data_IF_085823885222
#
_entry.id   IF_085823885222
#
_cell.length_a   1.000
_cell.length_b   1.000
_cell.length_c   1.000
_cell.angle_alpha   90.00
_cell.angle_beta   90.00
_cell.angle_gamma   90.00
#
_symmetry.space_group_name_H-M   'P 1'
#
loop_
_entity.id
_entity.type
_entity.pdbx_description
1 polymer ?
#
# COMPACT_ATOMS: atom_id res chain seq x y z
N UNK A 1 6.66 -15.15 -14.02
CA UNK A 1 5.99 -13.22 -14.26
C UNK A 1 6.17 -13.05 -12.18
N UNK A 2 6.46 -11.62 -12.66
CA UNK A 2 6.53 -11.58 -11.29
C UNK A 2 5.16 -10.31 -10.90
N UNK A 3 5.17 -10.26 -10.05
CA UNK A 3 3.73 -9.70 -9.31
C UNK A 3 4.19 -8.26 -9.32
N UNK A 4 3.59 -6.94 -9.42
CA UNK A 4 4.05 -5.44 -9.75
C UNK A 4 2.84 -5.26 -8.45
N UNK A 5 2.75 -4.53 -7.90
CA UNK A 5 1.68 -3.43 -7.15
C UNK A 5 1.07 -2.52 -8.61
N UNK A 6 0.03 -2.16 -8.36
CA UNK A 6 -1.07 -1.11 -9.70
C UNK A 6 -0.66 0.31 -8.88
N UNK A 7 -0.51 0.17 -7.89
CA UNK A 7 -0.01 1.91 -7.49
C UNK A 7 0.91 1.73 -6.03
N UNK A 8 1.35 3.09 -5.79
CA UNK A 8 2.52 2.54 -4.12
C UNK A 8 1.81 4.41 -3.70
N UNK A 9 1.77 3.70 -2.78
CA UNK A 9 2.15 5.50 -1.91
C UNK A 9 2.87 5.51 -0.99
N UNK A 10 3.37 6.72 -0.24
CA UNK A 10 5.04 6.67 0.30
C UNK A 10 4.56 7.96 0.64
N UNK A 11 4.68 7.83 2.54
CA UNK A 11 4.46 8.70 3.51
C UNK A 11 6.00 8.76 4.07
N UNK A 12 6.99 9.48 3.64
CA UNK A 12 8.13 9.44 4.32
C UNK A 12 8.64 8.03 4.17
N UNK A 13 8.74 6.86 5.30
CA UNK A 13 9.61 5.80 5.20
C UNK A 13 8.87 4.44 5.40
N UNK A 14 7.50 5.07 5.02
CA UNK A 14 6.35 4.21 5.52
C UNK A 14 5.58 3.90 3.77
N UNK A 15 5.40 2.88 3.37
CA UNK A 15 5.15 2.74 2.07
C UNK A 15 3.76 1.94 1.85
N UNK A 16 2.44 1.96 1.14
CA UNK A 16 1.71 1.24 0.85
C UNK A 16 2.00 0.94 -0.11
N UNK A 17 1.60 0.26 -0.79
CA UNK A 17 1.14 -1.10 -2.14
C UNK A 17 0.20 -1.14 -2.72
N UNK A 18 -0.47 -1.29 -3.45
CA UNK A 18 -2.21 -1.37 -3.54
C UNK A 18 -1.62 -2.85 -4.81
N UNK A 19 -2.03 -4.39 -4.57
CA UNK A 19 -1.97 -5.43 -5.32
C UNK A 19 -3.74 -5.65 -6.33
N UNK A 20 -3.35 -6.03 -7.20
CA UNK A 20 -4.31 -6.16 -7.60
C UNK A 20 -4.56 -7.97 -8.37
N UNK A 21 -5.35 -8.64 -7.65
CA UNK A 21 -4.88 -10.41 -8.00
C UNK A 21 -6.69 -10.65 -8.44
N UNK A 22 -6.51 -11.53 -9.56
CA UNK A 22 -7.89 -12.08 -10.44
C UNK A 22 -7.73 -13.54 -9.54
N UNK A 23 -9.08 -13.30 -9.52
CA UNK A 23 -9.84 -15.41 -8.90
C UNK A 23 -10.77 -15.52 -9.77
N UNK A 24 -10.80 -15.50 -10.55
CA UNK A 24 -11.98 -16.58 -11.34
C UNK A 24 -12.21 -15.23 -12.52
N UNK A 25 -13.89 -14.67 -12.05
CA UNK A 25 -13.94 -13.75 -12.60
C UNK A 25 -13.72 -12.40 -11.69
N UNK A 26 -13.84 -12.90 -10.25
CA UNK A 26 -13.49 -11.69 -10.07
C UNK A 26 -12.13 -11.09 -9.33
N UNK A 27 -12.22 -9.66 -9.07
CA UNK A 27 -10.52 -9.24 -9.01
C UNK A 27 -10.76 -8.35 -7.62
N UNK A 28 -9.74 -8.44 -7.14
CA UNK A 28 -9.47 -8.81 -5.53
C UNK A 28 -8.21 -7.64 -5.55
N UNK A 29 -8.28 -6.24 -4.44
CA UNK A 29 -7.19 -5.63 -4.06
C UNK A 29 -7.05 -5.96 -2.89
N UNK A 30 -5.31 -6.14 -2.53
CA UNK A 30 -4.69 -6.04 -1.30
C UNK A 30 -3.93 -5.07 -1.20
N UNK A 31 -3.69 -4.65 0.31
CA UNK A 31 -3.14 -3.24 0.55
C UNK A 31 -1.70 -4.06 1.20
N UNK A 32 -0.42 -4.05 0.82
CA UNK A 32 0.58 -4.26 1.87
C UNK A 32 1.25 -3.01 2.70
N UNK A 33 1.93 -3.11 3.64
CA UNK A 33 2.74 -1.84 4.18
C UNK A 33 3.95 -2.27 4.71
N UNK A 34 4.52 -1.46 4.56
CA UNK A 34 6.26 -1.53 4.72
C UNK A 34 6.70 -0.39 4.80
N UNK A 35 7.75 -0.65 6.03
CA UNK A 35 8.92 0.32 6.41
C UNK A 35 10.05 0.48 6.30
N UNK A 36 10.81 1.23 5.46
CA UNK A 36 12.06 0.78 5.32
C UNK A 36 12.65 2.28 6.11
N UNK A 37 14.05 0.98 6.40
CA UNK A 37 15.11 1.69 7.41
C UNK A 37 16.45 1.45 7.42
N UNK A 38 17.56 1.88 7.52
CA UNK A 38 18.71 1.65 7.44
C UNK A 38 19.64 0.92 8.01
N UNK A 39 19.76 0.31 7.90
CA UNK A 39 20.62 -0.45 8.97
C UNK A 39 22.25 -0.53 8.67
N UNK A 40 23.32 0.05 8.90
CA UNK A 40 24.71 0.59 8.60
C UNK A 40 24.60 1.34 7.53
N UNK A 41 24.55 0.67 6.03
CA UNK A 41 24.78 1.19 4.73
C UNK A 41 23.36 1.12 3.99
N UNK A 42 22.86 0.10 4.34
CA UNK A 42 22.11 -0.93 3.72
C UNK A 42 20.30 -0.43 4.04
N UNK A 43 19.68 -0.53 3.32
CA UNK A 43 18.40 0.22 3.47
C UNK A 43 17.41 -1.50 3.47
N UNK A 44 16.58 -2.05 4.08
CA UNK A 44 15.95 -2.67 4.34
C UNK A 44 14.24 -2.20 4.51
N UNK A 45 13.85 -3.49 4.84
CA UNK A 45 12.02 -3.35 5.24
C UNK A 45 11.45 -4.15 6.01
N UNK A 46 10.52 -3.60 6.91
CA UNK A 46 10.13 -4.43 7.77
C UNK A 46 8.58 -3.98 7.67
N UNK A 47 7.71 -5.13 8.30
CA UNK A 47 6.11 -4.93 8.80
C UNK A 47 6.08 -4.52 9.36
N UNK A 48 7.18 -3.77 10.99
CA UNK A 48 7.33 -3.47 12.10
C UNK A 48 7.32 -1.97 12.28
N UNK A 49 6.20 -1.28 12.59
CA UNK A 49 6.36 0.00 12.80
C UNK A 49 6.07 0.82 13.99
N UNK A 50 7.30 1.52 14.38
CA UNK A 50 7.57 2.49 15.25
C UNK A 50 6.12 3.42 15.75
N UNK A 51 5.91 3.73 16.80
CA UNK A 51 5.25 4.73 17.81
C UNK A 51 5.15 5.98 16.72
N UNK A 52 6.47 6.35 16.18
CA UNK A 52 6.17 7.62 15.49
C UNK A 52 5.92 7.56 14.15
N UNK A 53 6.17 6.31 13.79
CA UNK A 53 5.69 5.76 12.39
C UNK A 53 4.16 5.41 12.18
N UNK A 54 3.60 5.42 13.38
CA UNK A 54 2.03 5.09 13.01
C UNK A 54 1.19 6.54 12.74
N UNK A 55 1.25 7.70 12.80
CA UNK A 55 0.29 8.80 11.91
C UNK A 55 0.88 8.30 10.42
N UNK A 56 2.17 8.03 9.83
CA UNK A 56 2.40 7.79 8.99
C UNK A 56 1.73 6.51 8.43
N UNK A 57 1.62 5.79 8.68
CA UNK A 57 0.78 4.47 8.45
C UNK A 57 -0.57 4.88 8.05
N UNK A 58 -1.16 5.75 9.08
CA UNK A 58 -2.51 5.88 8.90
C UNK A 58 -2.98 6.43 8.08
N UNK A 59 -1.81 7.65 7.69
CA UNK A 59 -2.09 8.40 6.35
C UNK A 59 -2.23 7.92 5.20
N UNK A 60 -0.90 6.61 5.13
CA UNK A 60 -0.76 6.08 4.15
C UNK A 60 -1.86 5.15 4.04
N UNK A 61 -2.88 4.42 4.76
CA UNK A 61 -3.45 3.50 4.68
C UNK A 61 -5.24 4.15 3.97
N UNK A 62 -5.02 5.50 4.49
CA UNK A 62 -6.24 6.31 4.48
C UNK A 62 -6.04 6.76 2.78
N UNK A 63 -4.85 6.93 2.48
CA UNK A 63 -4.64 7.25 0.82
C UNK A 63 -4.92 6.19 -0.26
N UNK A 64 -4.59 5.10 0.40
CA UNK A 64 -4.90 4.01 -0.13
C UNK A 64 -6.12 3.42 -0.19
N UNK A 65 -6.82 4.04 0.67
CA UNK A 65 -8.33 3.74 0.74
C UNK A 65 -8.97 4.19 -0.17
N UNK A 66 -8.83 5.45 -0.13
CA UNK A 66 -9.36 6.71 -0.78
C UNK A 66 -8.91 6.47 -2.31
N UNK A 67 -7.79 5.82 -2.60
CA UNK A 67 -7.60 5.40 -3.95
C UNK A 67 -8.32 4.54 -4.40
N UNK A 68 -8.47 2.97 -3.78
CA UNK A 68 -9.13 1.97 -4.07
C UNK A 68 -10.90 2.58 -3.62
N UNK A 69 -11.53 3.52 -2.96
CA UNK A 69 -12.58 3.47 -3.42
C UNK A 69 -12.88 4.68 -4.34
N UNK A 70 -12.12 5.65 -4.85
CA UNK A 70 -12.21 5.97 -6.32
C UNK A 70 -12.68 5.06 -7.46
N UNK A 71 -11.85 3.99 -7.38
CA UNK A 71 -12.08 2.95 -8.20
C UNK A 71 -12.72 2.50 -8.40
N UNK A 72 -13.19 1.76 -7.04
CA UNK A 72 -14.78 1.33 -6.93
C UNK A 72 -15.84 2.16 -7.53
N UNK A 73 -15.77 3.74 -6.95
CA UNK A 73 -17.15 4.54 -7.07
C UNK A 73 -16.91 4.52 -8.37
N UNK A 74 -15.97 4.75 -9.39
CA UNK A 74 -15.89 4.97 -10.86
C UNK A 74 -17.33 4.33 -11.48
N UNK A 75 -16.40 2.49 -11.02
CA UNK A 75 -17.15 1.55 -11.72
C UNK A 75 -18.41 1.59 -10.90
N UNK A 76 -18.85 1.84 -10.19
CA UNK A 76 -20.11 1.85 -9.14
C UNK A 76 -20.88 2.84 -10.37
N UNK A 77 -20.41 4.02 -10.61
CA UNK A 77 -21.35 5.37 -11.13
C UNK A 77 -21.47 4.90 -12.17
N UNK A 78 -21.08 3.51 -12.78
CA UNK A 78 -22.15 3.14 -14.28
C UNK A 78 -23.18 2.31 -13.86
#
# INVERSE_FOLDING_TARGET
MKNKPISEIRIGTVKAAIWQNKAGVSIRHNVTFTRIYKDGEEWKNTDSFGRDDLPKLILAAQKAYEGLFQTSHEEAAE
#
